data_IF_979214324320
#
_entry.id   IF_979214324320
#
_cell.length_a   1.000
_cell.length_b   1.000
_cell.length_c   1.000
_cell.angle_alpha   90.00
_cell.angle_beta   90.00
_cell.angle_gamma   90.00
#
_symmetry.space_group_name_H-M   'P 1'
#
loop_
_entity.id
_entity.type
_entity.pdbx_description
1 polymer ?
#
# COMPACT_ATOMS: atom_id res chain seq x y z
N UNK A 1 3.65 13.28 11.56
CA UNK A 1 3.32 13.10 10.38
C UNK A 1 1.45 13.37 10.98
N UNK A 2 1.64 14.25 10.69
CA UNK A 2 -0.04 15.53 10.76
C UNK A 2 -1.05 14.85 9.56
N UNK A 3 -2.36 15.51 9.64
CA UNK A 3 -3.14 14.65 9.17
C UNK A 3 -2.86 15.06 7.02
N UNK A 4 -2.52 16.69 7.10
CA UNK A 4 -2.28 16.84 6.02
C UNK A 4 -0.82 16.68 5.24
N UNK A 5 0.39 15.68 6.46
CA UNK A 5 1.56 15.00 5.99
C UNK A 5 0.92 13.75 4.97
N UNK A 6 0.14 13.14 5.81
CA UNK A 6 0.08 11.61 5.22
C UNK A 6 -0.77 11.66 3.87
N UNK A 7 -1.21 12.63 3.04
CA UNK A 7 -1.85 12.93 1.70
C UNK A 7 -0.81 12.78 0.94
N UNK A 8 0.32 14.17 1.24
CA UNK A 8 1.19 13.83 0.23
C UNK A 8 2.01 12.63 0.51
N UNK A 9 1.82 12.28 1.51
CA UNK A 9 2.99 11.11 1.58
C UNK A 9 2.14 9.70 0.77
N UNK A 10 0.76 10.17 0.90
CA UNK A 10 0.36 8.63 0.09
C UNK A 10 0.71 8.80 -1.56
N UNK A 11 0.23 10.35 -1.65
CA UNK A 11 0.37 11.04 -3.24
C UNK A 11 1.77 10.47 -3.98
N UNK A 12 2.84 10.07 -3.05
CA UNK A 12 4.58 9.87 -3.61
C UNK A 12 4.02 8.24 -4.09
N UNK A 13 3.34 7.52 -2.92
CA UNK A 13 3.48 5.85 -3.44
C UNK A 13 2.17 5.96 -4.30
N UNK A 14 1.16 7.11 -4.62
CA UNK A 14 -0.03 6.70 -6.13
C UNK A 14 0.97 7.33 -7.21
N UNK A 15 1.91 7.97 -7.05
CA UNK A 15 3.11 8.64 -8.25
C UNK A 15 3.86 7.38 -8.80
N UNK A 16 4.12 6.61 -7.59
CA UNK A 16 5.52 5.35 -7.87
C UNK A 16 4.35 4.13 -8.02
N UNK A 17 3.26 4.16 -8.19
CA UNK A 17 2.12 3.40 -8.62
C UNK A 17 1.71 2.99 -10.07
N UNK A 18 1.84 4.82 -10.61
CA UNK A 18 1.02 5.27 -11.48
C UNK A 18 2.47 4.35 -12.73
N UNK A 19 3.64 5.02 -11.95
CA UNK A 19 4.24 4.54 -13.11
C UNK A 19 5.01 3.10 -13.19
N UNK A 20 4.33 2.06 -12.32
CA UNK A 20 4.03 0.41 -12.32
C UNK A 20 3.29 0.27 -13.42
N UNK A 21 2.06 1.05 -13.08
CA UNK A 21 1.12 0.55 -14.50
C UNK A 21 1.31 0.38 -15.74
N UNK A 22 2.48 1.47 -16.19
CA UNK A 22 2.50 1.16 -17.68
C UNK A 22 3.02 -0.22 -17.76
N UNK A 23 3.29 -1.01 -16.82
CA UNK A 23 3.57 -2.68 -17.10
C UNK A 23 2.67 -3.15 -18.12
N UNK A 24 1.66 -2.75 -18.22
CA UNK A 24 0.34 -3.29 -19.12
C UNK A 24 0.47 -2.61 -20.28
N UNK A 25 1.43 -2.02 -20.87
CA UNK A 25 1.56 -1.48 -21.88
C UNK A 25 2.75 -1.44 -22.88
N UNK A 26 2.48 -1.44 -24.05
CA UNK A 26 3.53 -0.95 -25.07
C UNK A 26 5.00 -0.36 -24.37
N UNK A 27 5.03 0.50 -23.54
CA UNK A 27 6.01 1.41 -23.16
C UNK A 27 6.82 1.00 -22.15
N UNK A 28 7.99 1.26 -22.15
CA UNK A 28 9.58 0.71 -21.48
C UNK A 28 9.37 1.27 -20.11
N UNK A 29 9.93 0.98 -19.12
CA UNK A 29 9.52 1.21 -17.92
C UNK A 29 10.97 0.63 -17.51
N UNK A 30 11.51 1.34 -16.21
CA UNK A 30 12.12 0.63 -15.18
C UNK A 30 12.08 0.41 -14.36
N UNK A 31 11.01 -1.34 -14.29
CA UNK A 31 10.32 -1.87 -13.59
C UNK A 31 10.93 -2.53 -12.61
N UNK A 32 12.19 -2.79 -12.55
CA UNK A 32 13.12 -3.36 -11.60
C UNK A 32 13.80 -2.28 -10.51
N UNK A 33 13.78 -1.12 -10.85
CA UNK A 33 14.08 0.30 -9.84
C UNK A 33 12.72 0.76 -9.16
N UNK A 34 11.38 0.65 -10.38
CA UNK A 34 9.99 1.40 -9.04
C UNK A 34 9.40 -0.01 -8.54
N UNK A 35 9.46 -1.19 -8.68
CA UNK A 35 9.08 -2.25 -7.37
C UNK A 35 10.54 -1.95 -6.45
N UNK A 36 11.38 -1.93 -6.27
CA UNK A 36 12.28 -1.71 -5.11
C UNK A 36 11.93 -0.56 -5.02
N UNK A 37 11.67 0.39 -4.67
CA UNK A 37 11.41 1.66 -4.42
C UNK A 37 9.52 1.58 -3.99
N UNK A 38 9.02 0.95 -4.27
CA UNK A 38 7.59 0.77 -3.83
C UNK A 38 8.07 -0.58 -2.75
N UNK A 39 8.88 -1.64 -2.54
CA UNK A 39 9.35 -2.48 -1.54
C UNK A 39 9.22 -1.47 -0.59
N UNK A 40 10.33 -0.43 -0.79
CA UNK A 40 11.31 0.81 0.23
C UNK A 40 10.06 1.07 1.23
N UNK A 41 9.11 1.76 0.11
CA UNK A 41 8.22 2.61 0.62
C UNK A 41 6.79 1.82 2.02
N UNK A 42 6.63 0.58 1.43
CA UNK A 42 6.11 -0.21 1.88
C UNK A 42 7.00 -0.74 3.54
N UNK A 43 8.43 -0.56 3.40
CA UNK A 43 8.98 -0.96 4.83
C UNK A 43 8.85 0.76 5.72
N UNK A 44 8.98 1.52 4.92
CA UNK A 44 9.46 2.71 5.72
C UNK A 44 7.40 2.74 6.28
N UNK A 45 6.32 2.69 5.28
CA UNK A 45 5.25 2.58 6.25
C UNK A 45 5.46 1.19 7.03
N UNK A 46 5.51 0.44 6.98
CA UNK A 46 5.89 -0.61 8.70
C UNK A 46 6.66 -0.27 9.53
N UNK A 47 7.38 0.45 9.38
CA UNK A 47 8.29 0.90 10.22
C UNK A 47 7.49 2.28 11.33
N UNK A 48 6.62 2.65 11.02
CA UNK A 48 5.85 3.65 11.53
C UNK A 48 4.70 3.22 12.46
N UNK A 49 4.34 3.71 13.86
CA UNK A 49 3.65 3.74 14.79
C UNK A 49 2.03 4.05 14.56
N UNK A 50 1.76 3.53 13.60
CA UNK A 50 0.09 3.48 13.18
C UNK A 50 -0.82 3.77 14.21
N UNK A 51 -0.36 2.62 15.23
CA UNK A 51 -1.50 1.83 16.16
C UNK A 51 -1.64 3.05 17.49
N UNK A 52 -0.69 3.93 17.93
CA UNK A 52 -0.31 5.02 18.60
C UNK A 52 -1.25 6.35 18.20
N UNK A 53 -1.67 6.15 16.92
CA UNK A 53 -2.56 7.02 16.25
C UNK A 53 -3.67 7.32 16.43
N UNK A 54 -4.47 8.67 16.70
CA UNK A 54 -6.01 8.62 16.67
C UNK A 54 -6.72 8.04 15.58
N UNK A 55 -8.08 7.92 15.37
CA UNK A 55 -8.83 7.07 15.52
C UNK A 55 -9.17 7.22 13.29
N UNK A 56 -8.96 8.66 13.46
CA UNK A 56 -9.26 9.76 12.20
C UNK A 56 -8.38 8.92 11.18
N UNK A 57 -7.42 9.80 11.73
CA UNK A 57 -5.77 9.45 11.21
C UNK A 57 -5.24 7.53 10.89
N UNK A 58 -5.83 6.79 11.64
CA UNK A 58 -5.62 5.68 11.16
C UNK A 58 -6.18 5.04 10.52
N UNK A 59 -7.70 5.76 10.32
CA UNK A 59 -9.13 5.11 9.46
C UNK A 59 -8.47 5.56 7.61
N UNK A 60 -8.19 6.90 7.94
CA UNK A 60 -7.43 7.89 6.72
C UNK A 60 -6.41 7.13 6.44
N UNK A 61 -5.06 6.52 7.01
CA UNK A 61 -3.96 5.87 6.80
C UNK A 61 -4.70 4.94 5.69
N UNK A 62 -5.63 3.58 7.07
CA UNK A 62 -5.60 2.95 5.88
C UNK A 62 -7.20 2.35 4.97
N UNK A 63 -7.19 3.83 4.42
CA UNK A 63 -9.05 3.89 3.17
C UNK A 63 -7.42 4.05 2.07
N UNK A 64 -6.40 5.09 2.16
CA UNK A 64 -5.61 5.54 1.30
C UNK A 64 -4.94 3.79 0.79
N UNK A 65 -3.86 3.28 2.05
CA UNK A 65 -3.64 2.08 1.75
C UNK A 65 -4.73 1.05 1.18
N UNK A 66 -5.26 0.70 1.79
CA UNK A 66 -6.43 -0.16 0.95
C UNK A 66 -6.55 0.31 -0.31
N UNK A 67 -6.71 1.56 -1.01
CA UNK A 67 -6.64 2.09 -2.27
C UNK A 67 -5.25 1.28 -2.89
N UNK A 68 -4.20 1.61 -2.72
CA UNK A 68 -3.37 1.54 -3.11
C UNK A 68 -3.02 0.14 -3.16
N UNK A 69 -3.02 -1.26 -2.57
CA UNK A 69 -3.30 -2.68 -2.88
C UNK A 69 -4.37 -2.59 -3.91
N UNK A 70 -5.77 -2.22 -3.55
CA UNK A 70 -6.50 -2.07 -4.97
C UNK A 70 -6.10 -2.06 -6.31
N UNK A 71 -5.27 -0.86 -6.55
CA UNK A 71 -5.06 -0.34 -8.02
C UNK A 71 -3.85 -1.40 -8.42
N UNK A 72 -2.85 -1.80 -7.37
CA UNK A 72 -1.61 -3.19 -7.56
C UNK A 72 -2.72 -3.67 -7.95
N UNK A 73 -3.17 -4.73 -7.28
CA UNK A 73 -4.32 -5.77 -7.91
C UNK A 73 -4.50 -5.93 -9.08
N UNK A 74 -5.14 -4.59 -9.75
CA UNK A 74 -5.68 -4.11 -11.36
C UNK A 74 -4.81 -3.90 -11.89
N UNK A 75 -3.40 -3.49 -11.82
CA UNK A 75 -2.50 -3.61 -12.72
C UNK A 75 -1.71 -4.97 -12.63
N UNK A 76 -1.80 -6.09 -11.80
CA UNK A 76 -1.22 -7.17 -12.46
C UNK A 76 -2.66 -8.04 -12.83
N UNK A 77 -3.88 -8.02 -12.75
CA UNK A 77 -4.64 -8.58 -13.30
C UNK A 77 -4.43 -8.37 -14.82
N UNK A 78 -4.30 -6.78 -15.33
CA UNK A 78 -4.56 -6.81 -16.66
C UNK A 78 -2.69 -7.24 -17.05
N UNK A 79 -1.86 -7.06 -16.23
CA UNK A 79 -0.38 -7.49 -16.98
C UNK A 79 -0.59 -9.02 -17.19
N UNK A 80 -1.36 -9.57 -16.44
CA UNK A 80 -1.89 -11.31 -16.71
C UNK A 80 -2.50 -11.39 -17.87
N UNK A 81 -3.73 -10.23 -18.61
CA UNK A 81 -4.10 -10.67 -19.74
C UNK A 81 -3.51 -10.37 -21.19
N UNK A 82 -2.65 -9.69 -20.87
CA UNK A 82 -1.80 -9.52 -22.04
C UNK A 82 -0.44 -10.34 -22.36
N UNK A 83 0.17 -11.04 -21.27
CA UNK A 83 0.89 -11.85 -21.23
C UNK A 83 2.20 -11.84 -21.90
N UNK A 84 2.58 -10.63 -21.91
CA UNK A 84 3.93 -10.28 -22.47
C UNK A 84 4.70 -11.00 -21.61
N UNK A 85 5.67 -12.53 -21.95
CA UNK A 85 6.96 -13.19 -21.32
C UNK A 85 7.93 -12.61 -20.67
N UNK A 86 8.29 -11.55 -21.38
CA UNK A 86 9.21 -10.51 -20.53
C UNK A 86 9.07 -9.89 -19.12
N UNK A 87 7.73 -9.92 -19.14
CA UNK A 87 7.27 -9.13 -17.85
C UNK A 87 6.78 -9.72 -16.89
N UNK A 88 7.09 -11.09 -17.41
CA UNK A 88 6.17 -12.19 -16.23
C UNK A 88 7.09 -12.47 -14.59
N UNK A 89 8.58 -12.05 -14.91
CA UNK A 89 9.10 -11.27 -13.56
C UNK A 89 8.68 -10.56 -12.39
N UNK A 90 8.12 -9.37 -12.95
CA UNK A 90 7.20 -8.16 -12.21
C UNK A 90 5.80 -8.59 -11.98
N UNK A 91 5.52 -8.87 -12.77
CA UNK A 91 4.27 -9.38 -12.14
C UNK A 91 4.45 -10.45 -11.04
N UNK A 92 5.30 -11.27 -11.27
CA UNK A 92 5.48 -12.29 -9.88
C UNK A 92 5.68 -11.38 -8.83
N UNK A 93 6.32 -10.36 -8.74
CA UNK A 93 7.22 -9.67 -7.95
C UNK A 93 5.94 -8.61 -7.52
N UNK A 94 5.39 -8.34 -7.90
CA UNK A 94 3.83 -7.22 -7.62
C UNK A 94 3.38 -8.05 -6.78
N UNK A 95 2.75 -9.82 -7.48
CA UNK A 95 2.10 -10.69 -6.50
C UNK A 95 2.16 -10.67 -5.08
N UNK A 96 3.38 -10.69 -5.14
CA UNK A 96 4.48 -11.08 -3.58
C UNK A 96 3.61 -9.71 -3.11
N UNK A 97 4.52 -8.75 -3.42
CA UNK A 97 4.18 -7.32 -3.04
C UNK A 97 2.18 -7.42 -2.27
N UNK A 98 1.63 -7.46 -3.04
CA UNK A 98 0.29 -7.20 -2.69
C UNK A 98 -0.35 -8.42 -1.71
N UNK A 99 0.42 -9.48 -1.63
CA UNK A 99 0.35 -10.34 -0.63
C UNK A 99 0.59 -10.26 0.59
N UNK A 100 1.44 -9.60 0.50
CA UNK A 100 2.32 -9.52 1.99
C UNK A 100 1.78 -7.96 2.00
N UNK A 101 1.30 -6.96 1.72
CA UNK A 101 0.57 -5.45 1.85
C UNK A 101 -0.38 -5.67 2.82
N UNK A 102 -1.72 -6.68 1.82
CA UNK A 102 -2.73 -7.39 2.50
C UNK A 102 -2.72 -7.83 3.32
N UNK A 103 -1.75 -9.03 3.95
CA UNK A 103 -1.73 -9.76 5.09
C UNK A 103 -0.99 -8.70 6.21
N UNK A 104 -0.09 -8.02 6.04
CA UNK A 104 0.53 -6.75 7.08
C UNK A 104 -0.94 -5.93 7.45
N UNK A 105 -1.58 -5.25 6.19
CA UNK A 105 -2.98 -4.51 6.92
C UNK A 105 -4.21 -4.97 7.31
N UNK A 106 -4.23 -6.25 7.23
CA UNK A 106 -5.35 -7.03 8.07
C UNK A 106 -5.10 -7.22 9.34
N UNK A 107 -3.94 -7.77 9.52
CA UNK A 107 -3.25 -7.94 10.86
C UNK A 107 -3.27 -6.43 11.71
N UNK A 108 -2.64 -5.21 10.74
CA UNK A 108 -2.86 -3.66 11.68
C UNK A 108 -4.63 -3.24 11.87
N UNK A 109 -5.69 -3.83 11.33
CA UNK A 109 -7.13 -3.05 11.53
C UNK A 109 -7.06 -4.12 12.39
N UNK A 110 -6.68 -5.58 12.09
CA UNK A 110 -7.40 -6.40 13.43
C UNK A 110 -6.74 -6.26 14.65
N UNK A 111 -5.60 -5.52 15.47
CA UNK A 111 -4.77 -5.34 16.22
C UNK A 111 -5.19 -3.86 16.85
N UNK A 112 -5.94 -3.14 15.82
CA UNK A 112 -6.42 -1.58 15.77
C UNK A 112 -7.92 -1.86 16.85
N UNK A 113 -8.59 -3.05 16.51
CA UNK A 113 -9.82 -3.90 16.96
C UNK A 113 -9.50 -3.90 18.46
N UNK A 114 -8.71 -5.13 19.04
CA UNK A 114 -8.47 -5.04 20.24
C UNK A 114 -7.55 -3.89 21.13
N UNK A 115 -7.74 -2.71 20.27
CA UNK A 115 -7.28 -1.62 21.46
C UNK A 115 -8.48 -0.80 22.19
N UNK A 116 -8.93 -1.28 23.10
CA UNK A 116 -9.68 -0.04 23.98
C UNK A 116 -10.14 1.12 23.42
N UNK A 117 -11.10 1.51 23.35
CA UNK A 117 -11.09 3.27 23.10
C UNK A 117 -11.45 3.77 24.33
N UNK A 118 -9.78 4.53 24.70
CA UNK A 118 -10.10 5.06 26.39
C UNK A 118 -10.62 6.39 26.13
N UNK A 119 -11.46 6.46 25.01
CA UNK A 119 -11.89 8.13 25.54
C UNK A 119 -13.64 7.32 25.91
N UNK A 120 -13.57 6.25 26.57
CA UNK A 120 -15.10 5.95 26.95
C UNK A 120 -14.64 5.73 28.46
N UNK A 121 -13.56 5.51 28.89
CA UNK A 121 -13.74 5.51 30.33
C UNK A 121 -14.59 6.46 31.38
N UNK A 122 -15.27 5.78 31.92
CA UNK A 122 -16.50 6.59 32.63
C UNK A 122 -15.26 7.61 33.96
N UNK A 123 -15.00 8.46 33.85
CA UNK A 123 -14.63 9.53 34.99
C UNK A 123 -15.35 8.75 36.54
N UNK A 124 -14.66 8.39 37.45
CA UNK A 124 -15.20 8.01 38.60
C UNK A 124 -15.47 9.34 39.28
#
# INVERSE_FOLDING_TARGET
MEIAELEAYFQSLTDLTDTIAVLNSPYDGDFDSDIDRMDEFFRDIQSKDWLSKDREFFDLFTSHFSFHAKIVEEIIREAREILHPERRGYVKRLVGYLKNAEEWLAEMKKRRKSIPDTSLAPTA
#
